data_IF_005853574998
#
_entry.id   IF_005853574998
#
_cell.length_a   1.000
_cell.length_b   1.000
_cell.length_c   1.000
_cell.angle_alpha   90.00
_cell.angle_beta   90.00
_cell.angle_gamma   90.00
#
_symmetry.space_group_name_H-M   'P 1'
#
loop_
_entity.id
_entity.type
_entity.pdbx_description
1 polymer ?
#
# COMPACT_ATOMS: atom_id res chain seq x y z
N UNK A 1 -3.74 -2.32 68.40
CA UNK A 1 -4.72 -1.72 66.61
C UNK A 1 -3.62 -1.34 66.11
N UNK A 2 -2.34 -2.56 66.31
CA UNK A 2 -1.32 -2.27 65.28
C UNK A 2 -1.27 -3.66 64.39
N UNK A 3 -1.68 -4.42 64.45
CA UNK A 3 -1.24 -6.39 64.72
C UNK A 3 -1.79 -6.74 64.17
N UNK A 4 -3.00 -6.39 63.14
CA UNK A 4 -3.80 -7.15 61.84
C UNK A 4 -3.64 -7.13 60.96
N UNK A 5 -2.62 -6.52 60.51
CA UNK A 5 -2.48 -5.91 58.83
C UNK A 5 -0.80 -6.75 57.94
N UNK A 6 -0.67 -7.95 58.74
CA UNK A 6 0.25 -8.54 58.85
C UNK A 6 0.11 -9.96 58.00
N UNK A 7 -1.30 -10.41 57.79
CA UNK A 7 -1.70 -11.92 57.60
C UNK A 7 -2.03 -12.25 56.31
N UNK A 8 -2.46 -11.60 55.29
CA UNK A 8 -2.92 -11.51 53.68
C UNK A 8 -2.00 -11.08 52.72
N UNK A 9 -1.03 -11.32 52.72
CA UNK A 9 0.12 -11.08 51.99
C UNK A 9 0.94 -12.26 51.12
N UNK A 10 -0.02 -13.35 51.35
CA UNK A 10 0.72 -14.90 50.50
C UNK A 10 -0.80 -15.39 49.43
N UNK A 11 -1.07 -14.44 48.33
CA UNK A 11 -1.62 -14.87 47.43
C UNK A 11 -1.21 -14.67 46.33
N UNK A 12 -1.00 -15.62 45.26
CA UNK A 12 -0.38 -15.70 44.07
C UNK A 12 -0.31 -14.57 43.07
N UNK A 13 0.89 -13.93 42.96
CA UNK A 13 0.67 -13.09 41.90
C UNK A 13 0.78 -13.59 40.50
N UNK A 14 -0.16 -14.24 40.24
CA UNK A 14 -0.83 -14.52 38.56
C UNK A 14 -1.56 -13.58 38.01
N UNK A 15 -0.64 -12.69 37.07
CA UNK A 15 -1.49 -12.35 36.01
C UNK A 15 -2.41 -10.65 36.10
N UNK A 16 -2.02 -9.70 36.78
CA UNK A 16 -2.43 -8.73 36.87
C UNK A 16 -1.71 -8.07 35.49
N UNK A 17 -0.99 -8.05 34.73
CA UNK A 17 -0.08 -7.89 33.36
C UNK A 17 -0.88 -8.63 32.60
N UNK A 18 -1.32 -9.78 32.44
CA UNK A 18 -1.94 -10.10 31.72
C UNK A 18 -3.54 -10.01 31.40
N UNK A 19 -4.16 -10.02 32.25
CA UNK A 19 -5.30 -9.12 32.12
C UNK A 19 -5.48 -7.64 31.76
N UNK A 20 -4.57 -6.64 32.09
CA UNK A 20 -4.59 -5.59 31.35
C UNK A 20 -4.19 -5.38 29.97
N UNK A 21 -3.00 -6.94 29.76
CA UNK A 21 -2.90 -6.61 28.12
C UNK A 21 -4.28 -7.40 27.57
N UNK A 22 -4.94 -8.52 27.81
CA UNK A 22 -6.37 -8.64 27.21
C UNK A 22 -7.22 -7.89 27.04
N UNK A 23 -7.59 -6.81 28.46
CA UNK A 23 -8.14 -5.52 28.06
C UNK A 23 -7.89 -4.69 26.97
N UNK A 24 -6.38 -4.70 26.99
CA UNK A 24 -5.85 -3.46 26.39
C UNK A 24 -6.15 -4.34 24.92
N UNK A 25 -5.94 -5.59 24.56
CA UNK A 25 -6.83 -6.36 23.15
C UNK A 25 -7.82 -5.92 22.74
N UNK A 26 -9.07 -6.01 23.92
CA UNK A 26 -9.99 -5.94 24.05
C UNK A 26 -11.14 -4.86 23.41
N UNK A 27 -10.14 -3.49 24.09
CA UNK A 27 -10.26 -1.98 23.99
C UNK A 27 -9.60 -1.68 22.69
N UNK A 28 -8.78 -2.10 22.16
CA UNK A 28 -8.22 -2.12 20.94
C UNK A 28 -8.94 -2.45 19.80
N UNK A 29 -9.27 -3.91 19.86
CA UNK A 29 -10.86 -4.55 19.13
C UNK A 29 -12.02 -4.03 18.99
N UNK A 30 -12.58 -3.32 20.09
CA UNK A 30 -13.83 -2.61 20.04
C UNK A 30 -13.95 -1.48 19.81
N UNK A 31 -12.54 -0.77 20.09
CA UNK A 31 -12.76 0.88 19.88
C UNK A 31 -12.80 0.99 17.75
N UNK A 32 -11.83 0.01 17.48
CA UNK A 32 -12.09 0.22 15.92
C UNK A 32 -12.71 -1.00 15.20
N UNK A 33 -14.04 -1.32 14.86
CA UNK A 33 -14.80 -2.00 14.06
C UNK A 33 -13.89 -2.80 12.98
N UNK A 34 -12.79 -2.86 12.78
CA UNK A 34 -11.59 -2.67 11.43
C UNK A 34 -12.14 -4.62 11.79
N UNK A 35 -11.91 -5.28 10.54
CA UNK A 35 -12.21 -6.67 10.27
C UNK A 35 -10.73 -6.82 10.96
N UNK A 36 -10.36 -7.98 11.51
CA UNK A 36 -9.30 -8.77 11.32
C UNK A 36 -8.52 -9.14 10.51
N UNK A 37 -7.38 -8.19 10.54
CA UNK A 37 -5.96 -8.30 9.54
C UNK A 37 -5.63 -9.57 9.28
N UNK A 38 -6.07 -10.02 7.92
CA UNK A 38 -5.51 -11.53 7.87
C UNK A 38 -4.62 -11.65 6.17
N UNK A 39 -4.15 -12.36 5.55
CA UNK A 39 -3.74 -12.77 4.44
C UNK A 39 -4.61 -11.97 3.19
N UNK A 40 -5.84 -12.42 3.38
CA UNK A 40 -6.79 -11.68 2.50
C UNK A 40 -7.17 -9.99 2.15
N UNK A 41 -6.57 -9.71 3.15
CA UNK A 41 -6.56 -8.19 3.25
C UNK A 41 -5.50 -7.20 2.41
N UNK A 42 -3.98 -8.38 2.31
CA UNK A 42 -2.97 -7.74 1.93
C UNK A 42 -2.67 -7.98 0.68
N UNK A 43 -2.65 -6.81 0.13
CA UNK A 43 -2.45 -7.21 -1.66
C UNK A 43 -1.09 -7.00 -1.99
N UNK A 44 -0.73 -8.63 -2.26
CA UNK A 44 0.28 -9.45 -2.47
C UNK A 44 0.78 -8.74 -3.46
N UNK A 45 1.84 -8.37 -4.13
CA UNK A 45 2.21 -7.54 -5.40
C UNK A 45 3.66 -8.11 -5.17
N UNK A 46 4.81 -7.23 -6.73
CA UNK A 46 5.89 -8.28 -7.21
C UNK A 46 6.80 -8.00 -5.79
N UNK A 47 6.71 -6.61 -5.44
CA UNK A 47 7.79 -6.03 -3.80
C UNK A 47 7.63 -6.97 -2.57
N UNK A 48 6.53 -7.50 -2.44
CA UNK A 48 6.12 -7.68 -1.16
C UNK A 48 6.14 -9.45 -1.39
N UNK A 49 6.10 -10.08 -2.57
CA UNK A 49 5.35 -11.38 -2.36
C UNK A 49 5.94 -12.66 -1.45
N UNK A 50 7.43 -12.77 -1.52
CA UNK A 50 8.39 -13.42 -0.85
C UNK A 50 8.18 -13.09 0.80
N UNK A 51 7.90 -11.75 1.07
CA UNK A 51 7.69 -11.70 2.49
C UNK A 51 6.74 -12.17 3.11
N UNK A 52 4.91 -12.29 1.75
CA UNK A 52 3.85 -12.62 2.33
C UNK A 52 3.79 -13.89 2.76
N UNK A 53 4.66 -14.41 1.50
CA UNK A 53 4.50 -16.40 1.30
C UNK A 53 5.40 -16.85 2.68
N UNK A 54 6.78 -16.14 3.04
CA UNK A 54 7.51 -16.90 4.30
C UNK A 54 6.62 -16.35 5.72
N UNK A 55 5.51 -15.21 5.58
CA UNK A 55 5.19 -15.08 6.77
C UNK A 55 3.49 -15.89 6.89
N UNK A 56 3.01 -16.59 5.54
CA UNK A 56 2.09 -17.69 5.38
C UNK A 56 2.67 -19.14 6.27
N UNK A 57 4.05 -19.41 5.60
CA UNK A 57 5.07 -20.78 6.04
C UNK A 57 5.03 -20.71 7.59
N UNK A 58 5.66 -19.12 8.28
CA UNK A 58 5.99 -19.44 9.46
C UNK A 58 4.60 -19.51 10.23
N UNK A 59 3.25 -18.43 9.87
CA UNK A 59 1.95 -19.15 10.71
C UNK A 59 1.02 -20.26 10.05
N UNK A 60 2.05 -21.33 9.20
CA UNK A 60 1.35 -22.40 8.96
C UNK A 60 2.47 -23.92 9.91
N UNK A 61 3.90 -23.22 10.32
CA UNK A 61 4.48 -24.30 10.94
C UNK A 61 5.79 -24.54 9.97
N UNK A 62 6.07 -24.67 8.59
CA UNK A 62 6.87 -24.70 7.60
C UNK A 62 8.39 -24.01 8.35
N UNK A 63 8.06 -22.90 8.66
CA UNK A 63 9.54 -21.89 8.26
C UNK A 63 8.95 -21.66 10.29
N UNK A 64 10.43 -21.54 11.01
CA UNK A 64 10.53 -21.11 12.15
C UNK A 64 11.31 -19.78 12.51
N UNK A 65 11.94 -19.63 11.78
CA UNK A 65 12.48 -18.18 11.75
C UNK A 65 12.12 -17.42 10.59
N UNK A 66 11.82 -16.53 10.98
CA UNK A 66 11.42 -15.43 9.47
C UNK A 66 11.87 -13.60 10.03
N UNK A 67 12.45 -13.43 8.82
CA UNK A 67 12.75 -11.64 9.24
C UNK A 67 12.45 -11.05 7.90
N UNK A 68 11.82 -10.28 8.40
CA UNK A 68 11.23 -9.00 7.04
C UNK A 68 11.55 -7.78 7.41
N UNK A 69 12.22 -7.33 6.05
CA UNK A 69 12.93 -5.86 6.26
C UNK A 69 12.01 -5.04 4.81
N UNK A 70 12.40 -4.09 5.27
CA UNK A 70 12.03 -3.08 4.23
C UNK A 70 11.73 -1.66 4.64
N UNK A 71 11.65 -0.67 3.81
CA UNK A 71 11.30 0.61 4.64
C UNK A 71 10.00 1.31 5.57
N UNK A 72 9.96 1.96 6.47
CA UNK A 72 8.88 2.68 6.96
C UNK A 72 7.77 2.99 6.15
N UNK A 73 6.46 1.92 6.86
CA UNK A 73 5.58 2.06 5.82
C UNK A 73 5.38 1.20 4.71
N UNK A 74 5.71 0.10 4.57
CA UNK A 74 6.34 -0.91 3.34
C UNK A 74 5.12 -1.88 3.21
N UNK A 75 3.76 -2.25 4.84
CA UNK A 75 3.12 -3.16 5.51
C UNK A 75 3.94 -4.38 5.86
N UNK A 76 5.21 -4.15 6.85
CA UNK A 76 5.54 -5.16 7.45
C UNK A 76 4.52 -5.50 8.69
N UNK A 77 4.11 -4.53 9.49
CA UNK A 77 3.24 -4.87 10.84
C UNK A 77 2.22 -4.96 10.39
N UNK A 78 1.70 -5.07 8.74
CA UNK A 78 0.60 -5.60 8.27
C UNK A 78 0.82 -7.06 8.06
N UNK A 79 1.59 -7.88 7.72
CA UNK A 79 2.42 -8.48 7.56
C UNK A 79 2.39 -9.75 8.96
N UNK A 80 2.86 -9.40 9.59
CA UNK A 80 2.72 -9.72 11.36
C UNK A 80 1.66 -9.88 11.48
N UNK A 81 0.90 -8.99 11.81
CA UNK A 81 -1.01 -8.97 12.08
C UNK A 81 -1.15 -10.34 11.15
N UNK A 82 -1.18 -10.61 10.20
CA UNK A 82 -1.75 -11.71 9.63
C UNK A 82 -0.98 -12.80 9.63
N UNK A 83 0.11 -13.04 10.40
CA UNK A 83 0.97 -14.28 10.31
C UNK A 83 0.03 -14.81 11.69
N UNK A 84 -0.14 -13.38 12.89
CA UNK A 84 -0.62 -13.76 14.17
C UNK A 84 -2.13 -13.68 14.28
N UNK A 85 -2.66 -13.82 13.43
CA UNK A 85 -4.45 -13.49 12.95
C UNK A 85 -4.60 -15.04 12.74
N UNK A 86 -3.73 -15.25 11.79
CA UNK A 86 -4.05 -16.95 10.91
C UNK A 86 -3.48 -17.68 12.51
N UNK A 87 -2.11 -17.85 12.91
CA UNK A 87 -1.79 -18.69 14.55
C UNK A 87 -2.61 -18.62 15.51
N UNK A 88 -2.99 -17.66 15.52
CA UNK A 88 -4.50 -17.43 16.40
C UNK A 88 -5.98 -17.80 16.06
N UNK A 89 -6.10 -18.02 14.79
CA UNK A 89 -7.66 -19.03 14.28
C UNK A 89 -6.89 -20.17 14.56
N UNK A 90 -6.05 -20.65 14.59
CA UNK A 90 -5.44 -22.09 14.51
C UNK A 90 -5.33 -22.78 16.13
N UNK A 91 -5.69 -21.68 17.14
CA UNK A 91 -5.37 -22.32 18.32
C UNK A 91 -3.81 -22.20 18.86
N UNK A 92 -3.27 -21.59 18.16
CA UNK A 92 -1.53 -22.00 18.10
C UNK A 92 -1.13 -20.96 19.02
N UNK A 93 -0.78 -20.90 20.02
CA UNK A 93 0.16 -20.05 21.32
C UNK A 93 0.67 -19.06 20.77
N UNK A 94 0.52 -17.66 20.42
CA UNK A 94 1.53 -16.58 19.76
C UNK A 94 0.93 -15.94 20.46
N UNK A 95 2.83 -14.49 20.37
CA UNK A 95 2.53 -13.61 21.18
C UNK A 95 3.11 -12.33 20.38
N UNK A 96 1.93 -11.51 19.77
CA UNK A 96 2.57 -10.04 18.84
C UNK A 96 3.23 -9.00 19.94
N UNK A 97 4.48 -8.70 19.94
CA UNK A 97 4.96 -7.90 20.80
C UNK A 97 5.87 -6.83 20.09
N UNK A 98 6.46 -5.39 20.54
CA UNK A 98 7.21 -4.76 20.33
C UNK A 98 8.64 -5.04 20.72
N UNK A 99 9.68 -4.40 19.95
CA UNK A 99 11.15 -5.16 20.48
C UNK A 99 11.58 -4.22 21.51
N UNK A 100 11.01 -2.91 22.05
CA UNK A 100 11.17 -2.69 23.62
C UNK A 100 10.46 -3.17 24.53
N UNK A 101 9.39 -3.89 24.26
CA UNK A 101 8.77 -4.64 25.32
C UNK A 101 9.51 -5.87 25.52
N UNK A 102 9.63 -6.78 24.14
CA UNK A 102 10.52 -8.24 24.29
C UNK A 102 11.62 -7.67 24.84
N UNK A 103 12.25 -6.49 25.36
CA UNK A 103 13.51 -6.36 25.82
C UNK A 103 13.45 -5.91 27.17
N UNK A 104 12.26 -5.49 27.42
CA UNK A 104 11.64 -5.27 29.25
C UNK A 104 11.69 -6.75 30.09
N UNK A 105 11.28 -8.19 29.50
CA UNK A 105 10.75 -9.10 30.08
C UNK A 105 11.80 -10.15 29.53
N UNK A 106 12.20 -10.57 30.36
CA UNK A 106 13.12 -12.54 29.94
C UNK A 106 11.62 -13.50 29.83
N UNK A 107 10.86 -13.44 29.80
CA UNK A 107 9.53 -14.45 30.16
C UNK A 107 9.50 -14.75 28.77
N UNK A 108 9.69 -13.54 28.20
CA UNK A 108 9.39 -14.54 26.02
C UNK A 108 10.20 -14.86 25.39
N UNK A 109 11.88 -15.41 26.04
CA UNK A 109 12.64 -16.25 25.54
C UNK A 109 12.11 -17.29 26.07
N UNK A 110 11.40 -18.18 26.62
CA UNK A 110 11.55 -18.75 27.67
C UNK A 110 9.69 -19.53 26.75
N UNK A 111 8.93 -18.67 26.73
CA UNK A 111 7.40 -18.67 25.74
C UNK A 111 7.98 -19.88 24.71
N UNK A 112 7.31 -20.75 24.72
CA UNK A 112 7.19 -22.23 24.02
C UNK A 112 6.44 -21.78 22.54
N UNK A 113 5.41 -20.93 22.49
CA UNK A 113 4.62 -20.56 21.55
C UNK A 113 5.58 -19.58 20.12
N UNK A 114 5.03 -19.38 19.62
CA UNK A 114 5.62 -18.16 18.16
C UNK A 114 5.62 -16.80 18.49
N UNK A 115 6.72 -15.90 18.41
CA UNK A 115 6.83 -15.30 18.58
C UNK A 115 6.98 -14.16 17.83
N UNK A 116 6.43 -12.98 17.42
CA UNK A 116 6.25 -11.79 16.32
C UNK A 116 6.71 -10.75 17.23
N UNK A 117 7.99 -10.21 16.91
CA UNK A 117 8.55 -9.18 17.29
C UNK A 117 8.19 -7.92 15.89
N UNK A 118 7.83 -6.83 16.17
CA UNK A 118 7.81 -5.79 15.22
C UNK A 118 8.90 -4.57 16.02
N UNK A 119 8.96 -3.50 14.66
CA UNK A 119 9.55 -2.44 15.46
C UNK A 119 11.19 -2.73 15.61
N UNK A 120 12.03 -3.55 15.50
CA UNK A 120 13.11 -4.32 15.58
C UNK A 120 14.09 -2.85 15.85
N UNK A 121 14.10 -2.20 14.73
CA UNK A 121 14.87 -0.39 14.70
C UNK A 121 15.14 0.14 15.69
N UNK A 122 14.35 -0.08 17.05
CA UNK A 122 14.52 0.65 17.93
C UNK A 122 15.68 0.13 18.77
N UNK A 123 15.74 -1.06 18.91
CA UNK A 123 17.15 -1.80 19.48
C UNK A 123 18.36 -1.51 19.07
N UNK A 124 18.26 -0.88 17.61
CA UNK A 124 19.72 -0.90 17.05
C UNK A 124 20.57 0.32 17.06
N UNK A 125 20.07 1.40 17.94
CA UNK A 125 20.61 2.50 19.02
C UNK A 125 21.62 2.49 19.64
N UNK A 126 21.54 1.46 20.46
CA UNK A 126 22.08 1.13 21.44
C UNK A 126 23.22 0.08 21.21
N UNK A 127 24.35 -0.09 21.39
CA UNK A 127 24.87 -1.48 21.18
C UNK A 127 24.95 -2.56 22.11
N UNK A 128 24.52 -2.23 24.01
CA UNK A 128 24.24 -3.31 24.60
C UNK A 128 22.56 -3.99 24.14
N UNK A 129 21.98 -3.18 23.95
CA UNK A 129 20.58 -3.33 23.60
C UNK A 129 20.63 -4.59 22.23
N UNK A 130 21.44 -4.32 21.04
CA UNK A 130 21.78 -4.75 19.89
C UNK A 130 22.38 -6.08 20.64
N UNK A 131 23.24 -6.34 21.36
CA UNK A 131 23.76 -7.25 21.93
C UNK A 131 22.74 -8.50 22.40
N UNK A 132 21.89 -7.72 23.53
CA UNK A 132 21.23 -8.78 24.54
C UNK A 132 19.81 -9.37 23.91
N UNK A 133 19.80 -8.31 22.80
CA UNK A 133 18.48 -9.13 21.73
C UNK A 133 18.91 -10.19 20.45
N UNK A 134 20.09 -9.99 20.24
CA UNK A 134 20.82 -11.55 19.81
C UNK A 134 21.08 -12.35 20.65
N UNK A 135 21.58 -12.54 21.92
CA UNK A 135 21.46 -13.16 22.77
C UNK A 135 20.57 -13.99 22.68
N UNK A 136 19.11 -12.93 23.09
CA UNK A 136 17.70 -13.80 23.85
C UNK A 136 16.90 -14.34 22.00
N UNK A 137 17.47 -13.64 21.01
CA UNK A 137 16.95 -14.43 19.73
C UNK A 137 17.94 -15.85 19.53
N UNK A 138 18.98 -15.85 19.39
CA UNK A 138 19.48 -17.22 19.53
C UNK A 138 19.21 -18.31 20.59
N UNK A 139 18.95 -17.96 21.85
CA UNK A 139 18.40 -18.66 22.71
C UNK A 139 17.37 -18.98 22.17
N UNK A 140 16.40 -18.50 21.62
CA UNK A 140 14.80 -19.17 21.48
C UNK A 140 14.86 -20.16 20.07
N UNK A 141 16.25 -19.62 19.21
CA UNK A 141 16.81 -20.24 17.66
C UNK A 141 17.12 -21.78 18.14
N UNK A 142 18.25 -22.15 19.10
CA UNK A 142 18.77 -23.10 19.73
C UNK A 142 17.45 -23.82 20.48
N UNK A 143 16.89 -23.31 20.59
CA UNK A 143 15.24 -24.16 21.70
C UNK A 143 14.58 -24.22 20.61
N UNK A 144 14.30 -23.92 18.94
CA UNK A 144 13.90 -24.40 18.04
C UNK A 144 11.92 -23.61 18.30
N UNK A 145 12.19 -22.52 19.04
CA UNK A 145 10.90 -22.21 19.20
C UNK A 145 10.46 -20.84 17.94
N UNK A 146 9.03 -20.75 17.13
CA UNK A 146 9.04 -20.04 16.43
C UNK A 146 9.15 -18.67 16.69
N UNK A 147 9.86 -17.97 15.69
CA UNK A 147 10.11 -16.47 15.71
C UNK A 147 10.15 -15.64 14.63
N UNK A 148 8.94 -14.77 14.39
CA UNK A 148 9.29 -13.41 13.27
C UNK A 148 9.75 -12.29 13.74
N UNK A 149 10.25 -11.66 13.23
CA UNK A 149 10.51 -10.39 13.34
C UNK A 149 10.34 -9.29 12.18
N UNK A 150 10.34 -7.85 12.02
CA UNK A 150 10.27 -6.68 11.22
C UNK A 150 11.29 -6.18 12.04
N UNK A 151 11.95 -5.31 10.81
CA UNK A 151 13.00 -4.51 10.81
C UNK A 151 12.30 -3.23 9.91
N UNK A 152 12.73 -2.08 10.35
CA UNK A 152 12.41 -1.13 9.14
C UNK A 152 13.90 -0.47 9.01
N UNK A 153 13.84 -0.18 7.40
CA UNK A 153 15.60 0.01 7.01
C UNK A 153 15.45 0.72 5.96
N UNK A 154 16.45 2.04 5.72
CA UNK A 154 15.92 2.96 4.83
C UNK A 154 17.41 2.14 3.76
N UNK A 155 18.25 1.43 4.09
CA UNK A 155 19.15 1.19 3.28
C UNK A 155 19.09 0.07 2.14
N UNK A 156 19.53 -0.23 0.90
CA UNK A 156 19.46 -1.38 0.52
C UNK A 156 19.98 -2.23 0.93
N UNK A 157 21.12 -2.18 1.16
CA UNK A 157 22.35 -3.00 1.42
C UNK A 157 22.21 -3.48 3.24
N UNK A 158 21.00 -3.36 3.77
CA UNK A 158 21.12 -2.94 5.12
C UNK A 158 21.67 -4.52 5.74
N UNK A 159 23.08 -4.57 6.34
CA UNK A 159 23.47 -5.90 6.90
C UNK A 159 22.48 -5.98 7.84
N UNK A 160 22.53 -7.13 8.17
CA UNK A 160 21.24 -7.92 9.13
C UNK A 160 22.05 -8.66 10.21
N UNK A 161 23.53 -8.85 9.79
CA UNK A 161 24.62 -9.61 10.31
C UNK A 161 24.57 -9.38 12.10
N UNK A 162 24.22 -7.65 12.25
CA UNK A 162 24.09 -7.44 13.53
C UNK A 162 22.82 -7.29 14.46
N UNK A 163 21.87 -7.83 13.86
CA UNK A 163 20.85 -8.23 14.70
C UNK A 163 20.40 -9.86 14.35
N UNK A 164 20.52 -10.49 13.93
CA UNK A 164 20.10 -12.11 13.67
C UNK A 164 21.61 -12.64 14.10
N UNK A 165 21.00 -13.89 14.80
CA UNK A 165 22.40 -14.51 15.69
C UNK A 165 23.33 -15.12 14.53
N UNK A 166 22.35 -16.04 14.01
CA UNK A 166 22.85 -16.99 12.78
C UNK A 166 21.79 -16.79 11.52
N UNK A 167 22.40 -16.02 10.18
CA UNK A 167 22.08 -15.92 9.34
C UNK A 167 21.17 -17.13 8.53
N UNK A 168 22.27 -18.33 8.24
CA UNK A 168 21.74 -19.82 7.65
C UNK A 168 20.35 -20.16 8.42
N UNK A 169 19.86 -19.61 9.34
CA UNK A 169 19.19 -19.95 10.60
C UNK A 169 17.28 -19.48 10.14
N UNK A 170 18.07 -18.42 9.28
CA UNK A 170 16.73 -17.23 9.72
C UNK A 170 16.31 -16.98 7.81
N UNK A 171 14.85 -17.25 7.43
CA UNK A 171 14.68 -16.78 5.92
C UNK A 171 14.15 -15.50 6.17
N UNK A 172 15.12 -14.68 5.73
CA UNK A 172 15.55 -12.62 5.42
C UNK A 172 14.65 -12.54 3.74
N UNK A 173 13.41 -11.93 4.26
CA UNK A 173 12.50 -11.49 2.89
C UNK A 173 13.40 -9.94 3.21
N UNK A 174 12.68 -9.37 2.37
CA UNK A 174 12.84 -8.19 1.56
C UNK A 174 11.74 -7.63 1.25
N UNK A 175 11.13 -6.54 1.22
CA UNK A 175 9.69 -5.65 1.29
C UNK A 175 10.79 -4.61 0.77
N UNK A 176 10.79 -4.79 -0.93
CA UNK A 176 11.42 -3.76 -1.97
C UNK A 176 10.38 -2.44 -2.50
N UNK A 177 10.92 -1.48 -3.03
CA UNK A 177 10.23 -0.26 -3.27
C UNK A 177 8.52 -0.78 -4.62
N UNK A 178 7.78 -0.79 -4.44
CA UNK A 178 6.61 -0.92 -5.18
C UNK A 178 7.21 -0.32 -6.73
N UNK A 179 7.03 -1.25 -7.95
CA UNK A 179 6.63 -0.30 -9.36
C UNK A 179 5.51 0.56 -9.52
N UNK A 180 5.60 1.07 -10.67
CA UNK A 180 4.46 1.56 -11.13
C UNK A 180 2.89 0.80 -11.10
N UNK A 181 3.53 -0.44 -11.81
CA UNK A 181 2.68 -1.65 -11.81
C UNK A 181 2.13 -2.14 -10.45
N UNK A 182 2.92 -2.24 -9.72
CA UNK A 182 2.67 -2.67 -7.95
C UNK A 182 1.69 -1.09 -7.19
N UNK A 183 2.21 0.16 -8.04
CA UNK A 183 1.58 1.06 -6.90
C UNK A 183 -0.11 0.88 -7.63
N UNK A 184 -0.77 0.62 -9.05
CA UNK A 184 -1.24 0.66 -9.51
C UNK A 184 -2.67 -0.25 -8.57
N UNK A 185 -1.82 -1.76 -8.53
CA UNK A 185 -2.69 -2.67 -7.80
C UNK A 185 -2.60 -2.13 -6.47
N UNK A 186 -2.12 -1.55 -5.92
CA UNK A 186 -2.36 -1.32 -4.43
C UNK A 186 -3.31 0.32 -4.19
N UNK A 187 -3.18 0.77 -5.31
CA UNK A 187 -4.55 2.19 -5.31
C UNK A 187 -5.68 1.41 -5.38
N UNK A 188 -5.67 0.66 -6.50
CA UNK A 188 -6.99 -0.13 -6.58
C UNK A 188 -7.40 -1.06 -5.41
N UNK A 189 -6.59 -1.84 -4.80
CA UNK A 189 -6.45 -2.50 -3.41
C UNK A 189 -7.55 -1.98 -2.36
N UNK A 190 -6.70 -0.42 -2.01
CA UNK A 190 -6.84 0.19 -1.23
C UNK A 190 -8.26 1.07 -1.55
N UNK A 191 -8.18 1.44 -2.80
CA UNK A 191 -9.75 2.28 -3.42
C UNK A 191 -10.95 1.32 -2.73
N UNK A 192 -11.18 0.35 -3.19
CA UNK A 192 -11.59 -0.96 -3.24
C UNK A 192 -12.01 -1.06 -1.25
N UNK A 193 -10.88 -1.28 -0.86
CA UNK A 193 -11.31 -1.32 0.90
C UNK A 193 -12.09 -0.25 1.30
N UNK A 194 -11.83 1.29 0.74
CA UNK A 194 -12.18 2.23 1.21
C UNK A 194 -13.73 2.65 0.31
N UNK A 195 -14.11 2.19 -0.37
CA UNK A 195 -15.53 2.19 -1.23
C UNK A 195 -15.10 3.11 -2.01
N UNK A 196 -14.14 3.50 -2.44
CA UNK A 196 -13.66 4.68 -3.43
C UNK A 196 -14.20 3.85 -5.02
N UNK A 197 -14.88 4.25 -5.68
CA UNK A 197 -14.88 4.47 -7.20
C UNK A 197 -14.05 5.39 -7.81
N UNK A 198 -12.63 5.15 -8.44
CA UNK A 198 -11.75 5.69 -9.25
C UNK A 198 -12.12 5.37 -10.38
N UNK A 199 -12.04 6.15 -11.62
CA UNK A 199 -11.52 5.66 -13.02
C UNK A 199 -10.35 5.22 -13.17
N UNK A 200 -10.22 4.05 -14.08
CA UNK A 200 -8.76 3.99 -13.98
C UNK A 200 -7.59 5.01 -14.57
N UNK A 201 -7.93 5.91 -15.42
CA UNK A 201 -7.08 7.59 -15.57
C UNK A 201 -6.74 7.67 -13.95
N UNK A 202 -7.51 7.84 -13.39
CA UNK A 202 -7.19 8.55 -11.81
C UNK A 202 -6.35 7.35 -10.85
N UNK A 203 -6.55 6.02 -11.20
CA UNK A 203 -5.31 5.31 -10.46
C UNK A 203 -4.62 5.60 -11.51
N UNK A 204 -4.04 5.17 -12.23
CA UNK A 204 -3.10 5.38 -12.87
C UNK A 204 -2.36 5.99 -12.47
N UNK A 205 -2.72 8.11 -12.43
CA UNK A 205 -2.15 9.39 -12.02
C UNK A 205 -2.01 9.67 -10.75
N UNK A 206 -2.79 8.72 -9.33
CA UNK A 206 -2.68 8.62 -8.86
C UNK A 206 -1.07 7.18 -8.24
N UNK A 207 -1.22 6.58 -8.89
CA UNK A 207 0.25 5.54 -9.04
C UNK A 207 1.18 6.18 -9.27
N UNK A 208 1.39 7.19 -10.27
CA UNK A 208 2.86 7.73 -10.78
C UNK A 208 2.84 8.87 -10.15
N UNK A 209 2.14 9.53 -9.32
CA UNK A 209 2.82 10.69 -8.32
C UNK A 209 2.30 10.74 -6.78
N UNK A 210 1.81 9.56 -6.16
CA UNK A 210 1.76 9.45 -5.14
C UNK A 210 2.93 8.51 -4.89
N UNK A 211 4.23 9.24 -4.44
CA UNK A 211 5.81 8.08 -4.54
C UNK A 211 5.67 7.81 -2.63
N UNK A 212 5.95 7.02 -2.61
CA UNK A 212 6.36 6.59 -1.11
C UNK A 212 5.86 5.04 -1.14
N UNK A 213 5.24 5.25 0.09
CA UNK A 213 5.21 4.15 1.18
C UNK A 213 3.49 4.41 1.32
N UNK A 214 3.19 2.50 1.41
CA UNK A 214 1.57 1.94 1.74
C UNK A 214 1.07 2.96 2.72
N UNK A 215 1.43 3.46 3.65
CA UNK A 215 0.98 4.45 4.57
C UNK A 215 0.43 5.66 3.91
N UNK A 216 1.21 6.39 3.05
CA UNK A 216 1.08 7.59 2.38
C UNK A 216 0.12 7.00 1.25
N UNK A 217 -0.30 6.44 0.41
CA UNK A 217 -1.23 5.95 -0.41
C UNK A 217 -2.57 5.93 0.37
N UNK A 218 -2.72 4.92 1.19
CA UNK A 218 -3.53 4.70 2.05
C UNK A 218 -4.04 6.03 3.17
N UNK A 219 -3.23 7.51 2.96
CA UNK A 219 -3.62 8.19 3.82
C UNK A 219 -4.36 9.04 3.06
N UNK A 220 -3.63 9.08 1.93
CA UNK A 220 -3.80 9.86 0.56
C UNK A 220 -5.60 9.44 0.33
N UNK A 221 -5.86 8.12 0.36
CA UNK A 221 -7.10 7.78 -0.54
C UNK A 221 -8.09 7.89 1.15
N UNK A 222 -7.93 7.35 2.00
CA UNK A 222 -8.74 7.70 3.33
C UNK A 222 -9.37 8.86 2.96
N UNK A 223 -8.06 10.28 2.97
CA UNK A 223 -8.53 12.14 2.67
C UNK A 223 -10.00 11.68 1.85
N UNK A 224 -9.81 10.84 0.51
CA UNK A 224 -10.82 11.40 -0.30
C UNK A 224 -11.85 10.65 0.18
N UNK A 225 -12.33 9.89 0.85
CA UNK A 225 -13.32 9.04 1.49
C UNK A 225 -14.20 9.95 2.59
N UNK A 226 -13.18 10.63 3.43
CA UNK A 226 -14.23 10.75 4.62
C UNK A 226 -14.50 12.28 3.82
N UNK A 227 -13.79 12.87 2.69
CA UNK A 227 -14.35 14.10 2.16
C UNK A 227 -16.11 13.97 0.98
N UNK A 228 -16.66 12.28 1.34
CA UNK A 228 -17.90 12.20 0.77
C UNK A 228 -18.48 12.96 -0.66
N UNK A 229 -17.34 13.02 -1.22
CA UNK A 229 -17.84 13.71 -2.88
C UNK A 229 -17.66 12.83 -4.23
N UNK A 230 -18.79 12.82 -4.87
CA UNK A 230 -17.89 12.53 -6.37
C UNK A 230 -16.91 12.85 -7.14
N UNK A 231 -15.96 12.21 -6.97
CA UNK A 231 -14.96 11.66 -7.79
C UNK A 231 -14.64 11.91 -8.95
N UNK A 232 -15.54 12.83 -9.90
CA UNK A 232 -15.57 13.46 -11.15
C UNK A 232 -14.28 14.20 -11.82
N UNK A 233 -14.27 15.02 -11.04
CA UNK A 233 -12.92 16.09 -11.10
C UNK A 233 -11.50 15.71 -10.62
N UNK A 234 -10.50 15.47 -12.11
CA UNK A 234 -9.66 14.45 -11.48
C UNK A 234 -8.45 15.93 -10.46
N UNK A 235 -8.64 17.34 -10.83
CA UNK A 235 -7.99 18.21 -10.10
C UNK A 235 -8.59 18.14 -8.31
N UNK A 236 -9.81 18.12 -8.49
CA UNK A 236 -9.61 17.87 -7.25
C UNK A 236 -9.15 16.71 -5.88
N UNK A 237 -9.50 15.53 -7.14
CA UNK A 237 -8.82 14.36 -6.45
C UNK A 237 -7.47 14.80 -5.68
N UNK A 238 -6.33 15.35 -7.09
CA UNK A 238 -5.06 15.45 -6.99
C UNK A 238 -5.24 16.37 -5.64
N UNK A 239 -5.37 17.45 -5.71
CA UNK A 239 -5.65 18.45 -4.87
C UNK A 239 -5.97 17.83 -3.25
N UNK A 240 -6.99 17.44 -3.46
CA UNK A 240 -7.37 16.43 -2.02
C UNK A 240 -6.45 15.39 -1.69
N UNK A 241 -5.47 14.90 -2.93
CA UNK A 241 -4.44 14.07 -2.34
C UNK A 241 -3.10 14.36 -2.25
N UNK A 242 -2.80 16.12 -2.21
CA UNK A 242 -1.79 16.62 -2.05
C UNK A 242 -0.76 16.64 -3.07
N UNK A 243 -0.89 16.18 -4.72
CA UNK A 243 -0.06 15.94 -5.50
C UNK A 243 -0.83 16.86 -6.60
N UNK A 244 -1.44 17.86 -6.74
CA UNK A 244 -2.20 18.14 -7.76
C UNK A 244 -0.41 19.43 -7.99
N UNK A 245 -0.31 19.99 -7.63
CA UNK A 245 1.30 20.79 -7.72
C UNK A 245 2.18 20.22 -8.65
N UNK A 246 2.46 18.41 -7.84
CA UNK A 246 3.73 18.38 -8.65
C UNK A 246 3.02 17.43 -9.71
N UNK A 247 1.92 17.21 -9.97
CA UNK A 247 1.17 16.54 -11.10
C UNK A 247 1.49 17.84 -12.40
N UNK A 248 0.87 18.97 -11.74
CA UNK A 248 1.19 20.38 -12.68
C UNK A 248 2.16 20.74 -13.81
N UNK A 249 3.33 20.50 -12.44
CA UNK A 249 4.79 20.16 -12.93
C UNK A 249 5.28 19.46 -14.12
N UNK A 250 4.93 18.59 -13.52
CA UNK A 250 5.38 17.24 -14.61
C UNK A 250 4.46 17.49 -15.83
N UNK A 251 2.63 17.87 -15.75
CA UNK A 251 2.15 17.88 -17.37
C UNK A 251 1.67 19.25 -17.51
N UNK A 252 2.11 20.34 -17.99
CA UNK A 252 2.14 21.56 -18.51
C UNK A 252 0.03 21.71 -18.85
N UNK A 253 -0.05 20.63 -19.45
CA UNK A 253 -0.96 20.27 -21.24
C UNK A 253 -2.07 19.63 -19.99
N UNK A 254 -1.99 19.42 -18.88
CA UNK A 254 -3.03 18.86 -18.07
C UNK A 254 -4.76 19.12 -18.30
N UNK A 255 -4.46 20.56 -18.09
CA UNK A 255 -5.79 20.65 -18.14
C UNK A 255 -6.50 20.73 -20.00
N UNK A 256 -5.88 21.02 -20.76
CA UNK A 256 -5.99 20.31 -22.49
C UNK A 256 -6.46 18.97 -22.40
N UNK A 257 -5.54 17.90 -21.73
CA UNK A 257 -5.67 16.44 -22.07
C UNK A 257 -6.76 16.21 -21.13
N UNK A 258 -6.93 16.70 -19.80
CA UNK A 258 -8.08 16.30 -19.24
C UNK A 258 -9.53 16.51 -19.65
N UNK A 259 -9.72 17.80 -20.34
CA UNK A 259 -11.07 18.06 -20.83
C UNK A 259 -11.32 17.53 -22.13
N UNK A 260 -10.35 17.54 -22.89
CA UNK A 260 -10.22 16.10 -23.84
C UNK A 260 -10.79 14.96 -23.45
N UNK A 261 -10.26 14.46 -22.18
CA UNK A 261 -11.19 13.39 -21.56
C UNK A 261 -12.19 13.33 -21.36
N UNK A 262 -12.66 14.32 -20.61
CA UNK A 262 -13.81 14.91 -19.88
C UNK A 262 -15.21 14.88 -21.43
N UNK A 263 -14.80 15.22 -22.41
CA UNK A 263 -15.29 15.60 -23.54
C UNK A 263 -15.87 14.08 -24.44
N UNK A 264 -14.76 13.03 -24.34
CA UNK A 264 -14.86 12.07 -24.55
C UNK A 264 -15.77 10.71 -23.99
N UNK A 265 -15.70 11.23 -22.79
CA UNK A 265 -16.53 10.43 -21.95
C UNK A 265 -17.99 10.60 -21.84
N UNK A 266 -18.24 11.17 -22.34
CA UNK A 266 -19.93 11.56 -23.12
C UNK A 266 -20.35 10.18 -24.17
N UNK A 267 -19.43 9.97 -24.32
CA UNK A 267 -19.52 8.61 -25.86
C UNK A 267 -18.93 7.99 -25.06
N UNK A 268 -19.87 7.14 -24.55
CA UNK A 268 -20.80 5.96 -23.93
C UNK A 268 -19.75 4.11 -23.63
N UNK A 269 -18.29 3.90 -24.10
CA UNK A 269 -17.10 2.60 -23.67
C UNK A 269 -16.21 3.26 -23.49
N UNK A 270 -15.61 2.94 -22.30
CA UNK A 270 -14.23 3.35 -21.78
C UNK A 270 -12.93 3.08 -22.38
N UNK A 271 -13.19 1.93 -23.21
CA UNK A 271 -12.25 1.80 -24.72
C UNK A 271 -12.38 2.94 -25.76
N UNK A 272 -13.47 2.86 -26.11
CA UNK A 272 -13.61 4.46 -27.20
C UNK A 272 -13.12 6.14 -26.68
N UNK A 273 -13.31 6.17 -25.31
CA UNK A 273 -13.22 7.42 -24.81
C UNK A 273 -11.60 7.93 -25.06
N UNK A 274 -10.80 6.45 -24.50
CA UNK A 274 -9.94 6.82 -24.53
C UNK A 274 -8.74 7.09 -25.84
N UNK A 275 -9.29 6.51 -26.82
CA UNK A 275 -9.14 6.62 -28.28
C UNK A 275 -9.32 8.25 -29.03
N UNK A 276 -10.86 8.47 -28.51
CA UNK A 276 -11.75 9.83 -29.24
C UNK A 276 -10.59 10.61 -28.69
N UNK A 277 -10.31 10.63 -26.90
CA UNK A 277 -8.94 11.77 -26.89
C UNK A 277 -7.89 11.61 -27.37
N UNK A 278 -7.28 10.35 -26.95
CA UNK A 278 -6.36 10.98 -27.97
C UNK A 278 -6.36 11.08 -29.39
N UNK A 279 -7.60 10.81 -30.59
CA UNK A 279 -7.30 11.49 -31.89
C UNK A 279 -7.61 13.06 -31.29
N UNK A 280 -8.33 13.86 -30.36
CA UNK A 280 -8.09 15.06 -30.13
C UNK A 280 -7.46 15.84 -29.82
N UNK A 281 -6.70 15.52 -28.86
CA UNK A 281 -5.46 16.06 -28.75
C UNK A 281 -4.31 15.94 -29.40
N UNK A 282 -4.39 14.34 -30.28
CA UNK A 282 -3.47 14.89 -31.15
C UNK A 282 -3.08 15.60 -32.38
N UNK A 283 -4.86 15.79 -33.05
CA UNK A 283 -5.34 16.79 -34.14
C UNK A 283 -4.91 18.39 -33.41
N UNK A 284 -4.94 18.80 -32.15
CA UNK A 284 -4.36 19.55 -32.00
C UNK A 284 -3.13 19.99 -31.55
N UNK A 285 -2.52 18.83 -32.05
CA UNK A 285 -0.97 19.12 -32.23
C UNK A 285 -0.32 18.67 -30.94
N UNK A 286 -0.66 18.15 -30.29
CA UNK A 286 -0.11 17.64 -28.80
C UNK A 286 0.70 16.47 -29.41
N UNK A 287 1.74 16.52 -27.87
CA UNK A 287 2.44 15.35 -28.57
C UNK A 287 2.29 13.95 -27.86
N UNK A 288 2.41 13.24 -28.73
CA UNK A 288 1.71 11.73 -28.78
C UNK A 288 2.20 10.92 -27.53
N UNK A 289 3.23 11.08 -27.04
CA UNK A 289 3.74 10.34 -25.84
C UNK A 289 3.62 10.96 -24.39
N UNK A 290 3.37 11.90 -25.01
CA UNK A 290 2.50 12.84 -23.36
C UNK A 290 1.27 12.22 -23.31
N UNK A 291 0.79 12.52 -24.21
CA UNK A 291 -0.80 11.89 -24.34
C UNK A 291 -1.33 10.87 -24.15
N UNK A 292 0.06 9.53 -25.08
CA UNK A 292 -0.05 8.57 -23.98
C UNK A 292 0.25 7.97 -22.53
N UNK A 293 1.36 8.87 -22.61
CA UNK A 293 1.85 8.93 -20.90
C UNK A 293 0.67 9.18 -20.03
N UNK A 294 -0.27 10.25 -20.34
CA UNK A 294 -1.29 10.64 -19.30
C UNK A 294 -2.55 9.50 -19.58
N UNK A 295 -2.73 9.08 -20.39
CA UNK A 295 -3.70 7.96 -20.89
C UNK A 295 -3.59 6.95 -20.15
N UNK A 296 -2.24 6.71 -19.89
CA UNK A 296 -1.68 5.22 -19.68
C UNK A 296 -1.70 4.00 -20.56
N UNK A 297 -2.08 4.14 -21.43
CA UNK A 297 -1.93 3.49 -22.83
C UNK A 297 -0.70 3.69 -23.77
N UNK A 298 -0.52 2.56 -24.60
CA UNK A 298 0.38 2.09 -25.32
C UNK A 298 0.10 3.08 -26.87
N UNK A 299 2.12 3.85 -27.17
CA UNK A 299 1.74 4.70 -27.86
C UNK A 299 1.24 4.09 -29.67
N UNK A 300 1.59 2.62 -29.69
CA UNK A 300 1.46 1.80 -31.04
C UNK A 300 -0.44 1.18 -30.98
N UNK A 301 -0.62 1.35 -29.72
CA UNK A 301 -2.15 0.94 -29.91
C UNK A 301 -3.17 1.57 -30.28
N UNK A 302 -2.46 3.09 -29.77
CA UNK A 302 -2.89 4.29 -29.61
C UNK A 302 -3.27 4.85 -31.02
N UNK A 303 -2.16 4.88 -31.61
CA UNK A 303 -2.05 5.47 -33.22
C UNK A 303 -3.02 4.41 -34.41
N UNK A 304 -2.76 2.96 -34.16
CA UNK A 304 -3.48 2.02 -34.75
C UNK A 304 -4.87 2.59 -34.36
N UNK A 305 -5.60 2.38 -33.38
CA UNK A 305 -6.74 2.46 -33.40
C UNK A 305 -7.44 4.30 -33.61
N UNK A 306 -6.48 5.16 -33.44
CA UNK A 306 -6.69 6.21 -33.97
C UNK A 306 -6.68 6.77 -35.71
N UNK A 307 -5.97 5.55 -35.74
CA UNK A 307 -5.73 6.27 -37.60
C UNK A 307 -7.29 5.34 -37.95
N UNK A 308 -7.44 3.85 -37.69
CA UNK A 308 -8.85 3.02 -37.64
C UNK A 308 -9.95 4.03 -37.57
N UNK A 309 -10.34 4.86 -36.36
CA UNK A 309 -11.08 5.52 -36.01
C UNK A 309 -11.17 7.04 -36.93
N UNK A 310 -10.01 7.43 -37.39
CA UNK A 310 -10.18 8.78 -38.50
C UNK A 310 -10.21 8.25 -39.66
N UNK A 311 -10.75 6.80 -40.31
CA UNK A 311 -10.73 6.02 -41.50
C UNK A 311 -12.63 6.06 -41.48
N UNK A 312 -12.63 6.03 -40.51
CA UNK A 312 -14.26 5.55 -40.39
C UNK A 312 -15.03 6.83 -40.10
N UNK A 313 -14.30 7.81 -40.05
CA UNK A 313 -14.83 9.19 -39.50
C UNK A 313 -15.16 9.73 -41.63
N UNK A 314 -13.83 9.64 -42.25
CA UNK A 314 -13.82 9.88 -43.20
C UNK A 314 -14.78 9.08 -44.22
N UNK A 315 -14.85 7.69 -44.22
CA UNK A 315 -15.73 7.28 -44.61
C UNK A 315 -17.31 7.44 -44.68
N UNK A 316 -17.33 7.87 -43.40
CA UNK A 316 -19.32 8.29 -42.76
C UNK A 316 -19.20 9.53 -43.78
N UNK A 317 -18.50 10.22 -44.71
CA UNK A 317 -18.79 11.86 -44.85
C UNK A 317 -19.92 11.99 -45.87
N UNK A 318 -20.53 10.80 -46.02
CA UNK A 318 -21.95 11.26 -46.97
C UNK A 318 -23.38 11.26 -46.16
N UNK A 319 -23.01 10.61 -44.62
CA UNK A 319 -23.94 11.05 -43.83
C UNK A 319 -23.10 11.85 -42.29
N UNK A 320 -23.48 13.26 -42.94
CA UNK A 320 -23.08 14.21 -41.61
C UNK A 320 -23.68 13.49 -40.06
N UNK A 321 -23.02 12.64 -39.71
CA UNK A 321 -23.71 12.06 -38.37
C UNK A 321 -23.52 13.14 -37.09
N UNK A 322 -24.25 13.22 -36.48
CA UNK A 322 -24.06 13.79 -34.83
C UNK A 322 -22.78 13.84 -34.49
N UNK A 323 -22.20 12.22 -34.56
CA UNK A 323 -20.64 12.19 -34.00
C UNK A 323 -19.88 13.19 -34.77
N UNK A 324 -19.78 13.50 -35.97
CA UNK A 324 -18.83 14.59 -36.76
C UNK A 324 -19.20 15.69 -36.27
N UNK A 325 -20.49 16.31 -36.31
CA UNK A 325 -20.77 17.75 -35.39
C UNK A 325 -20.19 17.75 -34.08
N UNK A 326 -20.58 16.43 -33.62
CA UNK A 326 -20.05 16.53 -31.98
C UNK A 326 -18.29 16.47 -32.20
N UNK A 327 -17.55 15.84 -33.02
CA UNK A 327 -16.16 16.18 -33.09
C UNK A 327 -15.44 17.41 -33.07
N UNK A 328 -15.86 18.05 -34.60
CA UNK A 328 -15.81 19.73 -34.81
C UNK A 328 -16.36 20.26 -33.77
N UNK A 329 -16.96 20.58 -33.02
CA UNK A 329 -17.36 21.40 -31.95
C UNK A 329 -16.33 21.09 -30.38
N UNK A 330 -15.90 19.86 -30.67
CA UNK A 330 -15.04 19.67 -29.35
C UNK A 330 -13.34 20.11 -29.92
N UNK A 331 -13.41 19.93 -31.09
CA UNK A 331 -11.94 20.22 -31.88
C UNK A 331 -11.69 21.84 -31.70
N UNK A 332 -13.18 22.48 -31.81
CA UNK A 332 -12.96 24.19 -32.06
C UNK A 332 -12.70 24.58 -30.28
N UNK A 333 -13.45 24.02 -29.80
CA UNK A 333 -13.40 24.29 -28.19
C UNK A 333 -12.10 23.92 -27.44
N UNK A 334 -11.64 23.00 -27.79
CA UNK A 334 -10.29 22.84 -27.36
C UNK A 334 -8.73 23.63 -28.14
N UNK A 335 -8.99 23.88 -29.49
CA UNK A 335 -8.21 24.93 -30.63
C UNK A 335 -8.71 26.49 -29.34
N UNK A 336 -9.98 26.84 -29.23
CA UNK A 336 -9.88 27.84 -28.63
C UNK A 336 -9.09 28.11 -27.18
N UNK A 337 -9.20 27.22 -26.28
CA UNK A 337 -8.77 27.06 -24.99
C UNK A 337 -7.18 26.55 -25.17
N UNK A 338 -6.26 26.12 -26.23
CA UNK A 338 -4.75 26.03 -26.53
C UNK A 338 -4.71 27.54 -26.77
N UNK A 339 -5.08 27.77 -27.40
CA UNK A 339 -4.84 29.52 -27.98
C UNK A 339 -4.93 30.35 -26.64
N UNK A 340 -5.60 29.96 -25.27
CA UNK A 340 -5.68 30.76 -24.39
C UNK A 340 -4.38 30.46 -23.24
N UNK A 341 -3.63 29.56 -23.32
CA UNK A 341 -3.16 28.59 -22.16
C UNK A 341 -1.64 28.93 -23.02
N UNK A 342 -1.43 29.21 -24.28
CA UNK A 342 0.20 30.45 -24.84
C UNK A 342 -0.18 31.66 -25.36
#
# INVERSE_FOLDING_TARGET
>A
MLFEISRNLNEPQGSISDDFFELGNRLSTVMFNQPLKGFSSICTITSNAEAVESALLFSTGYASQVAIFGASGSGKTHILEAAYNNLRKKDRPVHFITADRFMRSMSYVQFDGALIIDDCQTILKSPKQKLLFRISLERRVRSKKPTMIAVSTSSRQADFAPILPTMRSWECKRISEPSLEDRIRLVRHISKQESLNLSTPLVQILARHLLGSCRILRGALHRLRVQSQEWSDPRKVLSACGVLDMYLADDPEWDIKHEAMKLASSMDEEIRTGIVAFTLLRTIGLNEDSVCRFMGLSVSKCLNASDNFARKLTRSAQVVSEEHRFIQRLIERLSLKATQTW
#
